data_IF_514580125343
#
_entry.id   IF_514580125343
#
_cell.length_a   1.000
_cell.length_b   1.000
_cell.length_c   1.000
_cell.angle_alpha   90.00
_cell.angle_beta   90.00
_cell.angle_gamma   90.00
#
_symmetry.space_group_name_H-M   'P 1'
#
loop_
_entity.id
_entity.type
_entity.pdbx_description
1 polymer ?
#
# COMPACT_ATOMS: atom_id res chain seq x y z
N UNK A 1 -6.39 10.20 -8.18
CA UNK A 1 -6.42 10.72 -6.18
C UNK A 1 -7.89 10.71 -6.20
N UNK A 2 -8.52 9.80 -5.90
CA UNK A 2 -10.04 9.52 -5.59
C UNK A 2 -10.32 9.83 -4.02
N UNK A 3 -10.26 11.65 -3.84
CA UNK A 3 -10.51 11.80 -2.25
C UNK A 3 -11.93 11.08 -1.74
N UNK A 4 -12.42 10.78 -0.95
CA UNK A 4 -14.00 10.63 -0.53
C UNK A 4 -13.81 10.28 1.51
N UNK A 5 -13.13 11.84 1.61
CA UNK A 5 -12.71 11.54 3.03
C UNK A 5 -11.43 12.27 3.64
N UNK A 6 -11.26 12.44 4.57
CA UNK A 6 -9.89 12.86 5.41
C UNK A 6 -8.23 12.06 5.37
N UNK A 7 -8.85 11.20 4.40
CA UNK A 7 -8.06 9.31 4.54
C UNK A 7 -7.87 9.70 3.08
N UNK A 8 -6.27 9.34 2.39
CA UNK A 8 -5.56 9.22 1.29
C UNK A 8 -5.25 8.10 1.34
N UNK A 9 -4.97 7.43 0.41
CA UNK A 9 -4.23 5.94 0.05
C UNK A 9 -3.82 5.91 -0.99
N UNK A 10 -2.34 5.55 -1.20
CA UNK A 10 -1.01 5.59 -2.66
C UNK A 10 -0.67 4.31 -2.53
N UNK A 11 -0.41 3.94 -3.87
CA UNK A 11 0.57 3.10 -3.86
C UNK A 11 1.65 3.73 -4.62
N UNK A 12 3.21 3.38 -4.54
CA UNK A 12 3.83 4.09 -5.67
C UNK A 12 5.32 2.75 -5.69
N UNK A 13 5.77 2.92 -7.33
CA UNK A 13 6.58 1.87 -7.78
C UNK A 13 7.81 3.39 -8.09
N UNK A 14 9.16 2.53 -7.65
CA UNK A 14 10.56 3.43 -8.11
C UNK A 14 10.37 3.39 -9.65
N UNK A 15 10.38 4.13 -10.11
CA UNK A 15 10.71 4.13 -11.54
C UNK A 15 11.87 3.40 -11.96
N UNK A 16 12.14 2.81 -13.14
CA UNK A 16 13.31 2.32 -13.56
C UNK A 16 12.94 0.88 -14.38
N UNK A 17 13.91 0.54 -15.19
CA UNK A 17 14.01 -0.60 -15.69
C UNK A 17 14.35 -1.97 -14.78
N UNK A 18 13.47 -3.13 -14.70
CA UNK A 18 13.71 -4.36 -13.55
C UNK A 18 13.99 -5.36 -14.74
N UNK A 19 14.99 -6.45 -14.10
CA UNK A 19 14.83 -7.26 -14.94
C UNK A 19 13.73 -8.88 -14.02
N UNK A 20 13.75 -9.79 -14.98
CA UNK A 20 12.78 -10.64 -14.17
C UNK A 20 13.34 -11.70 -12.66
N UNK A 21 12.67 -11.14 -12.19
CA UNK A 21 13.07 -12.10 -10.19
C UNK A 21 13.55 -10.68 -9.85
N UNK A 22 13.54 -9.75 -10.48
CA UNK A 22 14.17 -8.35 -9.69
C UNK A 22 13.17 -8.13 -8.01
N UNK A 23 13.74 -7.78 -7.00
CA UNK A 23 13.17 -7.00 -5.93
C UNK A 23 12.75 -5.65 -6.42
N UNK A 24 11.08 -5.82 -6.51
CA UNK A 24 10.27 -4.10 -6.95
C UNK A 24 9.77 -3.77 -5.68
N UNK A 25 9.71 -2.90 -5.26
CA UNK A 25 9.49 -2.14 -3.52
C UNK A 25 8.83 -0.99 -3.98
N UNK A 26 7.18 -2.01 -3.73
CA UNK A 26 5.76 -1.06 -4.01
C UNK A 26 5.83 -0.58 -2.14
N UNK A 27 5.69 0.74 -2.68
CA UNK A 27 5.73 1.66 -1.50
C UNK A 27 4.24 1.81 -0.90
N UNK A 28 3.50 1.48 0.16
CA UNK A 28 1.64 2.10 0.24
C UNK A 28 2.15 3.05 1.42
N UNK A 29 1.38 3.75 1.08
CA UNK A 29 0.90 5.09 1.59
C UNK A 29 -0.58 5.26 2.26
N UNK A 30 -0.71 5.36 3.33
CA UNK A 30 -1.96 5.75 3.73
C UNK A 30 -1.77 7.13 4.73
N UNK A 31 -2.17 7.87 4.54
CA UNK A 31 -2.48 9.36 5.25
C UNK A 31 -3.56 9.30 5.90
N UNK A 32 -4.16 9.41 6.91
CA UNK A 32 -5.15 9.61 7.70
C UNK A 32 -5.38 10.99 8.95
N UNK A 33 -6.39 11.07 9.80
CA UNK A 33 -6.16 12.45 10.59
C UNK A 33 -5.84 11.29 12.27
N UNK A 34 -5.05 12.28 13.06
CA UNK A 34 -4.66 11.40 13.71
C UNK A 34 -5.36 10.69 15.11
N UNK A 35 -5.60 9.42 15.25
CA UNK A 35 -6.46 9.04 16.34
C UNK A 35 -7.22 7.95 15.12
N UNK A 36 -6.84 8.01 14.00
CA UNK A 36 -7.20 7.05 13.10
C UNK A 36 -6.68 5.40 13.34
N UNK A 37 -7.27 4.61 12.35
CA UNK A 37 -5.95 3.40 12.65
C UNK A 37 -6.14 2.82 11.22
N UNK A 38 -5.10 2.79 10.35
CA UNK A 38 -5.41 2.45 9.27
C UNK A 38 -4.53 0.59 9.19
N UNK A 39 -5.40 -0.48 8.84
CA UNK A 39 -4.80 -2.27 8.58
C UNK A 39 -4.47 -2.39 7.30
N UNK A 40 -3.37 -1.86 6.98
CA UNK A 40 -2.72 -2.82 5.69
C UNK A 40 -3.10 -4.32 5.72
N UNK A 41 -3.81 -4.67 4.57
CA UNK A 41 -3.83 -6.08 4.75
C UNK A 41 -2.53 -6.86 4.55
N UNK A 42 -2.27 -7.85 5.19
CA UNK A 42 -1.32 -8.82 4.71
C UNK A 42 -1.22 -9.66 3.55
N UNK A 43 -0.80 -9.29 2.16
CA UNK A 43 -0.68 -10.11 0.75
C UNK A 43 -0.18 -11.42 1.11
N UNK A 44 -0.71 -12.42 0.22
CA UNK A 44 0.04 -13.94 0.51
C UNK A 44 1.05 -14.25 -0.51
N UNK A 45 1.68 -14.79 0.25
CA UNK A 45 3.20 -14.95 -0.41
C UNK A 45 2.94 -16.27 -1.56
N UNK A 46 2.21 -16.84 -1.33
CA UNK A 46 1.97 -18.22 -1.96
C UNK A 46 0.84 -18.30 -3.15
N UNK A 47 0.24 -17.01 -3.72
CA UNK A 47 -0.17 -16.63 -4.64
C UNK A 47 -0.19 -15.20 -5.39
N UNK A 48 -0.78 -15.12 -6.40
CA UNK A 48 0.06 -14.07 -7.22
C UNK A 48 -1.07 -13.04 -7.61
N UNK A 49 -0.19 -11.84 -6.74
CA UNK A 49 -0.85 -10.67 -6.66
C UNK A 49 -1.08 -9.48 -7.78
N UNK A 50 -2.24 -9.94 -8.88
CA UNK A 50 -2.22 -9.36 -10.32
C UNK A 50 -0.86 -10.26 -10.82
N UNK A 51 -0.49 -9.91 -11.47
CA UNK A 51 0.88 -10.25 -12.30
C UNK A 51 2.39 -10.64 -11.45
N UNK A 52 1.99 -10.30 -10.21
CA UNK A 52 3.35 -10.39 -9.24
C UNK A 52 3.45 -11.20 -8.47
N UNK A 53 4.39 -11.84 -8.19
CA UNK A 53 4.68 -12.36 -7.36
C UNK A 53 5.03 -11.71 -5.69
N UNK A 54 4.16 -11.81 -4.88
CA UNK A 54 5.04 -11.12 -3.10
C UNK A 54 5.75 -12.23 -2.62
N UNK A 55 6.89 -11.56 -2.36
CA UNK A 55 8.07 -12.42 -1.74
C UNK A 55 8.03 -12.01 -0.02
N UNK A 56 7.67 -10.95 0.07
CA UNK A 56 7.60 -10.44 1.65
C UNK A 56 7.00 -8.77 1.61
N UNK A 57 6.49 -8.95 2.96
CA UNK A 57 5.93 -7.19 3.28
C UNK A 57 6.34 -7.16 4.80
N UNK A 58 6.87 -5.70 4.82
CA UNK A 58 6.83 -5.06 5.87
C UNK A 58 6.25 -5.13 6.96
N UNK A 59 6.86 -4.95 8.07
CA UNK A 59 5.54 -4.08 8.92
C UNK A 59 5.12 -3.33 9.10
N UNK A 60 3.97 -3.13 8.80
CA UNK A 60 3.14 -0.96 8.73
C UNK A 60 3.82 -0.20 10.55
N UNK A 61 4.32 0.96 9.93
CA UNK A 61 4.48 1.82 10.93
C UNK A 61 4.22 3.12 10.42
N UNK A 62 3.77 3.92 11.51
CA UNK A 62 2.87 4.77 11.91
C UNK A 62 3.77 6.48 12.57
N UNK A 63 3.99 7.17 11.34
CA UNK A 63 4.55 8.63 11.48
C UNK A 63 3.28 9.73 11.98
N UNK A 64 3.74 10.59 13.31
CA UNK A 64 3.05 12.08 12.94
C UNK A 64 3.78 13.12 12.27
N UNK A 65 2.83 13.82 11.18
CA UNK A 65 3.44 14.81 10.56
C UNK A 65 3.24 15.78 10.70
N UNK A 66 2.72 16.12 12.73
CA UNK A 66 2.61 17.52 13.16
C UNK A 66 2.06 18.61 12.81
N UNK A 67 1.16 18.18 11.80
CA UNK A 67 -0.11 18.98 11.33
C UNK A 67 -1.60 18.77 11.80
N UNK A 68 -1.52 17.68 12.47
CA UNK A 68 -2.64 16.59 12.70
C UNK A 68 -3.06 15.69 11.87
N UNK A 69 -2.05 15.39 10.94
CA UNK A 69 -2.71 13.70 10.43
C UNK A 69 -1.46 12.61 10.54
N UNK A 70 -1.74 11.52 10.54
CA UNK A 70 -0.43 10.70 10.34
C UNK A 70 -0.29 9.93 9.26
N UNK A 71 0.37 9.42 9.29
CA UNK A 71 0.78 8.21 8.28
C UNK A 71 1.38 7.36 8.32
N UNK A 72 0.75 6.18 7.74
CA UNK A 72 0.80 4.18 7.82
C UNK A 72 1.89 4.42 6.42
N UNK A 73 2.53 3.55 6.40
CA UNK A 73 3.42 3.17 5.65
C UNK A 73 3.73 1.51 5.46
N UNK A 74 4.20 0.61 4.85
CA UNK A 74 4.53 -0.43 4.77
C UNK A 74 5.05 -0.38 2.98
N UNK A 75 6.38 -1.67 2.86
CA UNK A 75 7.01 -1.82 1.72
C UNK A 75 6.42 -3.61 1.26
N UNK A 76 6.14 -3.52 0.00
CA UNK A 76 6.18 -4.83 -0.35
C UNK A 76 6.68 -5.21 -1.45
N UNK A 77 7.72 -6.05 -1.00
CA UNK A 77 8.72 -6.89 -2.15
C UNK A 77 7.81 -7.84 -3.20
N UNK A 78 7.79 -7.44 -4.34
CA UNK A 78 7.08 -7.57 -5.34
C UNK A 78 7.96 -7.94 -6.78
N UNK A 79 7.84 -9.07 -7.59
CA UNK A 79 8.40 -9.82 -8.26
C UNK A 79 7.98 -10.32 -9.44
N UNK A 80 8.47 -9.64 -10.32
CA UNK A 80 7.48 -10.22 -11.80
C UNK A 80 8.50 -11.65 -12.57
N UNK A 81 8.26 -12.41 -13.25
CA UNK A 81 8.87 -13.25 -13.23
C UNK A 81 8.86 -13.62 -15.00
N UNK A 82 8.07 -12.66 -16.00
CA UNK A 82 8.02 -12.36 -17.42
C UNK A 82 8.57 -11.12 -17.78
N UNK A 83 9.23 -10.46 -19.10
CA UNK A 83 9.04 -9.47 -19.47
C UNK A 83 7.89 -9.01 -19.95
N UNK A 84 7.59 -7.57 -19.88
CA UNK A 84 6.64 -6.88 -20.63
C UNK A 84 6.50 -5.97 -19.69
N UNK A 85 5.22 -5.23 -19.71
CA UNK A 85 4.37 -4.43 -19.20
C UNK A 85 3.03 -4.21 -18.67
N UNK A 86 3.31 -4.26 -17.12
CA UNK A 86 2.40 -4.41 -15.89
C UNK A 86 1.99 -3.62 -15.23
N UNK A 87 0.50 -3.74 -14.86
CA UNK A 87 0.20 -2.77 -14.11
C UNK A 87 0.03 -3.43 -12.57
N UNK A 88 0.54 -2.86 -11.59
CA UNK A 88 0.57 -3.44 -10.01
C UNK A 88 -1.19 -2.47 -9.74
N UNK A 89 -1.67 -4.34 -9.06
CA UNK A 89 -2.71 -3.73 -8.93
C UNK A 89 -2.77 -3.19 -7.78
N UNK A 90 -4.72 -2.63 -7.56
CA UNK A 90 -5.28 -1.75 -6.24
C UNK A 90 -4.81 -3.27 -5.18
N UNK A 91 -4.80 -1.95 -3.78
CA UNK A 91 -5.12 -2.28 -2.38
C UNK A 91 -6.13 -2.10 -2.23
N UNK A 92 -6.86 -2.65 -1.08
CA UNK A 92 -7.92 -1.89 -0.13
C UNK A 92 -7.20 -1.70 1.13
N UNK A 93 -7.50 -0.86 1.97
CA UNK A 93 -7.16 -0.69 3.18
C UNK A 93 -8.39 -0.67 4.00
N UNK A 94 -8.24 -1.41 5.16
CA UNK A 94 -9.52 -0.89 6.01
C UNK A 94 -8.94 0.60 6.76
N UNK A 95 -9.57 1.07 7.06
CA UNK A 95 -9.29 2.34 8.38
C UNK A 95 -10.37 2.30 9.08
N UNK A 96 -10.10 2.66 10.56
CA UNK A 96 -10.98 2.57 11.83
C UNK A 96 -10.84 4.19 11.85
N UNK A 97 -11.95 5.25 12.00
CA UNK A 97 -12.04 6.33 12.71
C UNK A 97 -12.10 6.37 14.62
N UNK A 98 -11.71 7.75 14.93
CA UNK A 98 -11.90 7.40 16.46
C UNK A 98 -12.60 6.95 17.08
N UNK A 99 -13.79 7.05 16.33
CA UNK A 99 -15.32 6.47 17.10
C UNK A 99 -15.41 5.31 17.07
N UNK A 100 -14.58 4.11 16.33
CA UNK A 100 -14.68 3.11 15.65
C UNK A 100 -15.89 2.88 14.40
N UNK A 101 -15.49 3.83 13.66
CA UNK A 101 -16.23 3.74 12.02
C UNK A 101 -15.43 2.62 11.24
N UNK A 102 -15.47 2.07 10.55
CA UNK A 102 -14.96 1.47 9.80
C UNK A 102 -15.45 2.02 7.99
N UNK A 103 -14.78 2.35 7.54
CA UNK A 103 -14.15 2.79 6.09
C UNK A 103 -12.98 1.87 5.31
N UNK A 104 -13.37 1.33 4.00
CA UNK A 104 -12.58 1.08 2.97
C UNK A 104 -11.95 2.27 2.15
N UNK A 105 -10.45 2.14 2.34
CA UNK A 105 -9.95 2.98 1.04
C UNK A 105 -8.96 2.26 -0.13
N UNK A 106 -9.27 2.35 -0.98
CA UNK A 106 -8.43 1.51 -2.23
C UNK A 106 -6.96 2.88 -2.67
N UNK A 107 -6.10 1.80 -2.70
CA UNK A 107 -4.39 2.60 -2.61
C UNK A 107 -4.50 2.00 -4.30
N UNK A 108 -4.32 2.53 -5.29
CA UNK A 108 -4.07 2.65 -6.63
C UNK A 108 -2.17 2.97 -6.74
N UNK A 109 -1.93 2.44 -7.74
CA UNK A 109 -0.85 3.23 -8.43
C UNK A 109 -0.08 4.40 -9.01
#
# INVERSE_FOLDING_TARGET
AQTNGPVSASLSIPDGDYTVGDSIPVTLVVTHPAGYYAVIPALPTDQPWGDFTVAGQSAATTVDNGDGSETTSAVIDARLFSPGSFTTPQIDIAVTDGSGGLQTVTAAP
#
